data_IF_265606189159
#
_entry.id   IF_265606189159
#
_cell.length_a   1.000
_cell.length_b   1.000
_cell.length_c   1.000
_cell.angle_alpha   90.00
_cell.angle_beta   90.00
_cell.angle_gamma   90.00
#
_symmetry.space_group_name_H-M   'P 1'
#
loop_
_entity.id
_entity.type
_entity.pdbx_description
1 polymer ?
#
# COMPACT_ATOMS: atom_id res chain seq x y z
N UNK A 1 -0.76 34.25 17.38
CA UNK A 1 -2.31 33.66 17.22
C UNK A 1 -2.69 32.40 17.62
N UNK A 2 -2.82 31.72 18.63
CA UNK A 2 -3.05 30.63 18.67
C UNK A 2 -4.92 30.73 18.36
N UNK A 3 -5.22 30.24 17.39
CA UNK A 3 -7.07 30.07 16.84
C UNK A 3 -7.24 28.50 17.45
N UNK A 4 -7.68 28.43 18.89
CA UNK A 4 -8.57 27.81 19.65
C UNK A 4 -9.66 27.31 18.92
N UNK A 5 -9.92 27.56 17.52
CA UNK A 5 -11.23 27.18 17.42
C UNK A 5 -11.49 26.01 17.10
N UNK A 6 -12.33 25.01 17.78
CA UNK A 6 -12.64 23.66 17.71
C UNK A 6 -13.31 23.64 16.03
N UNK A 7 -13.09 24.30 14.95
CA UNK A 7 -13.35 23.74 13.34
C UNK A 7 -13.87 22.63 13.34
N UNK A 8 -15.02 22.10 13.00
CA UNK A 8 -15.14 20.69 12.60
C UNK A 8 -14.19 20.72 10.90
N UNK A 9 -14.06 19.11 10.83
CA UNK A 9 -13.68 18.65 9.69
C UNK A 9 -14.13 19.25 8.63
N UNK A 10 -15.38 19.33 8.14
CA UNK A 10 -15.64 19.91 7.12
C UNK A 10 -15.60 21.44 6.68
N UNK A 11 -15.35 22.60 7.95
CA UNK A 11 -14.98 23.37 7.34
C UNK A 11 -13.12 23.65 7.77
N UNK A 12 -12.94 22.95 7.93
CA UNK A 12 -11.24 23.02 7.87
C UNK A 12 -11.33 22.32 6.35
N UNK A 13 -11.84 21.67 5.63
CA UNK A 13 -11.90 21.13 4.41
C UNK A 13 -12.03 22.04 3.48
N UNK A 14 -13.28 22.62 3.59
CA UNK A 14 -13.40 24.01 2.86
C UNK A 14 -12.27 25.21 2.80
N UNK A 15 -12.01 25.24 3.82
CA UNK A 15 -10.92 26.43 4.14
C UNK A 15 -9.79 26.23 3.23
N UNK A 16 -9.23 24.86 3.21
CA UNK A 16 -8.09 24.51 2.65
C UNK A 16 -8.45 23.67 0.79
N UNK A 17 -9.35 23.61 0.81
CA UNK A 17 -9.58 23.31 -0.32
C UNK A 17 -9.33 21.60 -0.46
N UNK A 18 -9.69 21.35 0.21
CA UNK A 18 -9.69 19.68 0.74
C UNK A 18 -11.00 19.09 1.15
N UNK A 19 -10.94 17.51 1.03
CA UNK A 19 -12.16 16.85 1.47
C UNK A 19 -11.97 16.93 2.23
N UNK A 20 -13.21 16.38 3.67
CA UNK A 20 -13.34 16.45 5.00
C UNK A 20 -12.46 14.80 5.06
N UNK A 21 -12.86 14.05 4.29
CA UNK A 21 -12.47 12.72 4.73
C UNK A 21 -10.89 12.75 4.14
N UNK A 22 -10.34 13.40 3.09
CA UNK A 22 -8.58 13.44 2.81
C UNK A 22 -8.29 13.75 3.99
N UNK A 23 -8.59 15.10 5.14
CA UNK A 23 -8.49 15.60 6.56
C UNK A 23 -8.17 14.31 7.62
N UNK A 24 -9.56 13.73 7.36
CA UNK A 24 -9.49 12.60 8.54
C UNK A 24 -8.97 11.50 8.35
N UNK A 25 -7.82 11.09 6.82
CA UNK A 25 -7.53 10.20 6.62
C UNK A 25 -6.02 10.42 6.84
N UNK A 26 -5.69 11.79 7.16
CA UNK A 26 -4.34 12.64 7.09
C UNK A 26 -4.31 12.42 8.92
N UNK A 27 -4.89 13.05 9.53
CA UNK A 27 -5.04 12.98 10.98
C UNK A 27 -4.93 11.62 11.50
N UNK A 28 -6.10 10.15 11.37
CA UNK A 28 -5.85 9.30 11.51
C UNK A 28 -4.41 8.47 11.48
N UNK A 29 -3.99 8.59 10.12
CA UNK A 29 -2.45 8.13 9.74
C UNK A 29 -1.18 8.89 10.71
N UNK A 30 -1.83 9.92 11.09
CA UNK A 30 0.05 10.74 11.31
C UNK A 30 -0.42 11.67 12.41
N UNK A 31 -1.48 11.38 12.90
CA UNK A 31 -1.53 12.19 15.33
C UNK A 31 -0.39 11.21 15.57
N UNK A 32 0.11 11.88 16.53
CA UNK A 32 1.24 11.03 17.46
C UNK A 32 0.12 10.46 18.24
N UNK A 33 0.61 9.22 18.60
CA UNK A 33 -0.43 8.51 19.39
C UNK A 33 -0.11 8.78 20.79
N UNK A 34 0.98 9.46 21.32
CA UNK A 34 1.68 9.91 22.74
C UNK A 34 1.35 10.88 23.27
N UNK A 35 1.62 11.57 22.02
CA UNK A 35 0.66 13.39 22.74
C UNK A 35 -0.73 13.39 22.25
N UNK A 36 -1.57 13.11 21.49
CA UNK A 36 -2.26 13.00 20.57
C UNK A 36 -2.64 14.47 19.95
N UNK A 37 -1.51 14.45 19.09
CA UNK A 37 -1.46 15.89 18.19
C UNK A 37 -0.93 15.72 16.91
N UNK A 38 -1.56 15.99 15.89
CA UNK A 38 -0.57 15.76 14.70
C UNK A 38 0.73 17.12 14.88
N UNK A 39 1.69 16.60 14.17
CA UNK A 39 3.22 16.76 14.01
C UNK A 39 3.53 16.78 12.70
N UNK A 40 3.91 17.70 11.33
CA UNK A 40 3.91 17.65 10.51
C UNK A 40 5.44 17.44 10.48
N UNK A 41 6.30 17.47 11.29
CA UNK A 41 8.02 17.16 11.14
C UNK A 41 7.66 15.91 11.14
N UNK A 42 6.98 14.96 11.96
CA UNK A 42 6.94 13.31 12.12
C UNK A 42 5.94 12.66 10.62
N UNK A 43 5.21 13.44 10.01
CA UNK A 43 4.31 13.00 8.73
C UNK A 43 5.24 12.89 7.98
N UNK A 44 6.04 13.30 7.64
CA UNK A 44 6.79 13.19 6.33
C UNK A 44 7.68 12.16 6.12
N UNK A 45 8.20 12.09 7.59
CA UNK A 45 8.69 10.49 7.77
C UNK A 45 7.91 9.15 8.29
N UNK A 46 6.89 9.19 8.71
CA UNK A 46 5.83 8.34 8.76
C UNK A 46 5.10 8.30 6.68
N UNK A 47 5.19 8.83 6.36
CA UNK A 47 4.53 9.06 4.90
C UNK A 47 5.76 7.84 4.00
N UNK A 48 7.17 8.58 4.21
CA UNK A 48 8.54 7.93 3.77
C UNK A 48 8.19 6.54 4.31
N UNK A 49 8.09 6.04 5.29
CA UNK A 49 8.45 4.83 5.68
C UNK A 49 7.02 4.23 5.03
N UNK A 50 6.04 4.49 5.18
CA UNK A 50 4.74 3.71 4.92
C UNK A 50 5.07 3.28 2.96
N UNK A 51 5.50 4.52 2.86
CA UNK A 51 5.50 4.20 0.77
C UNK A 51 7.08 3.27 0.59
N UNK A 52 7.93 3.33 1.54
CA UNK A 52 8.86 2.24 1.30
C UNK A 52 8.65 0.96 1.64
N UNK A 53 8.00 1.29 2.45
CA UNK A 53 7.27 -0.31 3.14
C UNK A 53 6.34 -0.96 1.74
N UNK A 54 5.75 -0.26 1.20
CA UNK A 54 4.87 -1.00 0.20
C UNK A 54 5.80 -1.20 -1.43
N UNK A 55 6.63 -0.51 -1.37
CA UNK A 55 7.76 -0.92 -2.56
C UNK A 55 8.55 -2.01 -2.79
N UNK A 56 8.06 -2.84 -1.34
CA UNK A 56 8.70 -4.26 -1.08
C UNK A 56 7.98 -5.37 -2.04
N UNK A 57 9.38 -5.89 -3.14
CA UNK A 57 8.58 -6.40 -4.45
C UNK A 57 8.52 -7.49 -3.65
N UNK A 58 7.31 -8.14 -4.16
CA UNK A 58 6.05 -9.38 -4.52
C UNK A 58 5.53 -9.64 -3.05
N UNK A 59 5.11 -8.19 -2.19
CA UNK A 59 4.67 -8.38 -0.93
C UNK A 59 3.26 -8.73 -0.73
N UNK A 60 2.72 -8.57 -2.15
CA UNK A 60 0.94 -8.73 -1.85
C UNK A 60 0.70 -10.03 -2.96
N UNK A 61 2.12 -11.04 -2.75
CA UNK A 61 2.00 -12.12 -3.71
C UNK A 61 2.20 -13.01 -2.10
N UNK A 62 1.61 -14.06 -2.15
CA UNK A 62 1.75 -15.42 -1.37
C UNK A 62 2.97 -15.91 -1.28
N UNK A 63 3.50 -16.61 -0.23
CA UNK A 63 4.60 -17.33 0.14
C UNK A 63 3.82 -18.78 -1.28
N UNK A 64 3.08 -19.46 -1.23
CA UNK A 64 2.57 -20.42 -1.89
C UNK A 64 2.63 -20.06 -3.24
N UNK A 65 2.08 -19.17 -3.97
CA UNK A 65 2.48 -18.46 -5.03
C UNK A 65 3.72 -18.68 -5.92
N UNK A 66 4.54 -17.76 -4.83
CA UNK A 66 6.00 -17.57 -5.26
C UNK A 66 7.01 -19.19 -5.48
N UNK A 67 6.35 -19.97 -4.62
CA UNK A 67 6.95 -21.46 -4.25
C UNK A 67 6.60 -22.21 -5.89
N UNK A 68 5.16 -22.07 -5.95
CA UNK A 68 4.54 -22.38 -7.41
C UNK A 68 5.13 -21.87 -8.38
N UNK A 69 5.18 -20.75 -8.51
CA UNK A 69 6.14 -20.00 -9.65
C UNK A 69 7.20 -20.60 -9.90
N UNK A 70 8.21 -21.04 -9.18
CA UNK A 70 9.38 -21.18 -8.96
C UNK A 70 9.74 -22.63 -9.43
N UNK A 71 8.42 -23.78 -8.67
CA UNK A 71 8.22 -24.81 -9.27
C UNK A 71 7.49 -24.96 -10.91
N UNK A 72 7.20 -24.38 -11.44
CA UNK A 72 6.64 -24.49 -12.81
C UNK A 72 7.97 -23.93 -13.87
N UNK A 73 8.56 -22.84 -13.15
CA UNK A 73 9.92 -22.25 -13.88
C UNK A 73 11.05 -23.68 -14.25
N UNK A 74 11.19 -24.49 -13.25
CA UNK A 74 11.70 -25.43 -13.05
C UNK A 74 11.23 -26.70 -13.94
N UNK A 75 9.86 -26.87 -14.13
CA UNK A 75 9.75 -27.45 -15.05
C UNK A 75 9.80 -26.99 -16.16
N UNK A 76 10.29 -25.90 -16.77
CA UNK A 76 10.51 -25.43 -18.12
C UNK A 76 9.59 -24.34 -18.87
N UNK A 77 7.92 -24.18 -17.71
CA UNK A 77 7.75 -24.06 -18.38
C UNK A 77 7.15 -22.38 -18.34
N UNK A 78 7.48 -21.44 -19.64
CA UNK A 78 7.15 -20.16 -19.82
C UNK A 78 6.04 -18.89 -18.90
N UNK A 79 6.58 -17.60 -18.17
CA UNK A 79 5.05 -17.01 -17.76
C UNK A 79 4.30 -16.81 -18.10
N UNK A 80 3.59 -16.67 -19.41
CA UNK A 80 2.43 -17.29 -19.92
C UNK A 80 1.67 -18.11 -19.64
N UNK A 81 2.51 -19.34 -19.95
CA UNK A 81 2.02 -20.87 -19.48
C UNK A 81 1.80 -20.33 -17.48
N UNK A 82 2.44 -20.47 -16.90
CA UNK A 82 2.30 -20.33 -15.60
C UNK A 82 1.34 -19.36 -15.00
N UNK A 83 1.29 -18.48 -15.52
CA UNK A 83 -0.19 -17.30 -15.26
C UNK A 83 -1.51 -17.97 -15.68
N UNK A 84 -1.57 -19.12 -17.08
CA UNK A 84 -2.57 -19.75 -17.09
C UNK A 84 -2.87 -21.04 -16.49
N UNK A 85 -2.22 -21.70 -15.67
CA UNK A 85 -1.98 -22.47 -15.40
C UNK A 85 -2.48 -22.10 -13.68
N UNK A 86 -1.96 -21.23 -13.17
CA UNK A 86 -2.58 -20.49 -12.07
C UNK A 86 -3.45 -19.81 -11.66
N UNK A 87 -4.30 -19.24 -12.90
CA UNK A 87 -5.56 -18.66 -13.07
C UNK A 87 -6.55 -20.25 -13.16
N UNK A 88 -6.35 -21.34 -13.83
CA UNK A 88 -6.93 -22.51 -13.91
C UNK A 88 -7.72 -23.18 -12.79
N UNK A 89 -5.97 -23.34 -12.24
CA UNK A 89 -6.04 -24.16 -11.02
C UNK A 89 -6.45 -22.91 -9.28
N UNK A 90 -6.70 -21.74 -9.57
CA UNK A 90 -7.26 -21.11 -8.38
C UNK A 90 -6.77 -20.60 -7.39
N UNK A 91 -5.34 -21.19 -7.85
CA UNK A 91 -3.88 -21.09 -6.67
C UNK A 91 -3.61 -19.71 -6.43
N UNK A 92 -3.80 -18.70 -7.44
CA UNK A 92 -3.99 -17.30 -7.18
C UNK A 92 -4.17 -16.52 -8.64
N UNK A 93 -4.12 -15.27 -8.51
CA UNK A 93 -3.72 -14.05 -9.40
C UNK A 93 -2.68 -13.52 -9.72
N UNK A 94 -1.86 -13.92 -10.42
CA UNK A 94 -0.46 -13.75 -10.97
C UNK A 94 -0.21 -13.51 -12.21
N UNK A 95 0.10 -11.88 -12.76
CA UNK A 95 0.11 -11.39 -13.83
C UNK A 95 1.53 -12.31 -14.69
N UNK A 96 1.36 -12.68 -15.79
CA UNK A 96 3.25 -12.62 -16.09
C UNK A 96 4.14 -12.29 -16.31
N UNK A 97 3.80 -10.51 -16.29
CA UNK A 97 4.79 -9.44 -16.00
C UNK A 97 5.17 -9.68 -15.06
N UNK A 98 4.85 -10.07 -13.39
CA UNK A 98 5.29 -10.61 -12.24
C UNK A 98 5.90 -11.66 -12.83
N UNK A 99 5.44 -12.68 -13.09
CA UNK A 99 6.33 -13.85 -12.91
C UNK A 99 7.63 -13.54 -13.91
N UNK A 100 8.01 -12.85 -14.96
CA UNK A 100 8.97 -11.82 -15.47
C UNK A 100 10.15 -11.22 -14.84
N UNK A 101 9.35 -10.59 -13.84
CA UNK A 101 10.11 -9.29 -12.62
C UNK A 101 11.10 -10.70 -11.41
N UNK A 102 10.76 -12.16 -11.57
CA UNK A 102 10.97 -12.82 -10.89
C UNK A 102 12.22 -13.37 -11.11
N UNK A 103 12.28 -13.75 -12.50
CA UNK A 103 13.69 -14.05 -13.59
C UNK A 103 14.36 -13.08 -13.43
#
# INVERSE_FOLDING_TARGET
>A
MRVTDKLSMPEIGRRMNQNKSTISRELSRNTDERQGVYLPDTTKLKMKARREKAKVKFQNVSATTITEVKHQLEQHHSPDQIAGLMKLEGVGKISYETIYLMI
#
